data_IF_336110025571
#
_entry.id   IF_336110025571
#
_cell.length_a   1.000
_cell.length_b   1.000
_cell.length_c   1.000
_cell.angle_alpha   90.00
_cell.angle_beta   90.00
_cell.angle_gamma   90.00
#
_symmetry.space_group_name_H-M   'P 1'
#
loop_
_entity.id
_entity.type
_entity.pdbx_description
1 polymer ?
#
# COMPACT_ATOMS: atom_id res chain seq x y z
N UNK A 1 4.91 -5.11 22.95
CA UNK A 1 3.82 -3.92 22.57
C UNK A 1 4.27 -2.98 21.63
N UNK A 2 3.65 -2.75 20.70
CA UNK A 2 4.15 -1.44 19.96
C UNK A 2 3.79 -0.19 20.52
N UNK A 3 4.54 0.62 20.88
CA UNK A 3 4.05 1.65 21.62
C UNK A 3 3.38 2.84 20.24
N UNK A 4 2.20 3.26 21.21
CA UNK A 4 1.42 4.13 20.51
C UNK A 4 2.18 5.08 19.81
N UNK A 5 1.56 5.93 19.00
CA UNK A 5 2.10 7.02 18.08
C UNK A 5 1.35 8.11 19.12
N UNK A 6 2.55 9.03 19.52
CA UNK A 6 1.94 10.11 20.58
C UNK A 6 1.43 11.35 19.95
N UNK A 7 1.61 11.54 18.62
CA UNK A 7 1.55 12.61 17.64
C UNK A 7 -0.03 12.22 17.50
N UNK A 8 -0.07 11.06 17.06
CA UNK A 8 -1.79 10.62 16.88
C UNK A 8 -2.45 10.85 17.83
N UNK A 9 -2.10 9.94 18.94
CA UNK A 9 -2.68 9.88 20.32
C UNK A 9 -3.46 11.39 20.78
N UNK A 10 -2.41 12.60 20.86
CA UNK A 10 -2.64 13.76 21.15
C UNK A 10 -3.50 14.62 20.68
N UNK A 11 -2.99 14.34 18.75
CA UNK A 11 -4.22 15.31 17.87
C UNK A 11 -4.79 14.36 17.08
N UNK A 12 -5.75 13.42 17.68
CA UNK A 12 -6.02 12.34 17.05
C UNK A 12 -7.47 13.12 15.68
N UNK A 13 -8.16 14.05 15.70
CA UNK A 13 -8.64 15.17 15.23
C UNK A 13 -7.63 15.37 13.67
N UNK A 14 -6.65 15.45 14.06
CA UNK A 14 -6.23 15.98 12.87
C UNK A 14 -5.57 14.78 11.94
N UNK A 15 -5.51 13.57 12.67
CA UNK A 15 -5.32 12.34 11.99
C UNK A 15 -6.46 11.94 11.18
N UNK A 16 -7.53 12.23 11.50
CA UNK A 16 -8.76 11.51 11.29
C UNK A 16 -9.01 12.61 10.00
N UNK A 17 -9.39 13.86 10.02
CA UNK A 17 -8.55 15.13 8.48
C UNK A 17 -8.07 14.18 7.69
N UNK A 18 -6.84 13.46 8.63
CA UNK A 18 -6.09 13.14 7.17
C UNK A 18 -6.14 11.77 6.38
N UNK A 19 -6.99 11.04 7.01
CA UNK A 19 -7.83 9.88 6.43
C UNK A 19 -9.01 10.35 5.78
N UNK A 20 -9.89 11.01 6.07
CA UNK A 20 -11.05 11.04 5.69
C UNK A 20 -11.37 11.93 4.17
N UNK A 21 -10.21 13.44 4.51
CA UNK A 21 -10.94 14.50 3.68
C UNK A 21 -9.33 14.01 1.97
N UNK A 22 -9.85 14.61 0.79
CA UNK A 22 -9.20 14.33 -0.43
C UNK A 22 -7.90 14.51 -0.41
N UNK A 23 -6.92 13.95 -0.89
CA UNK A 23 -5.76 14.03 -1.25
C UNK A 23 -5.39 14.15 -2.78
N UNK A 24 -4.33 14.67 -3.17
CA UNK A 24 -4.54 14.91 -4.88
C UNK A 24 -2.65 14.79 -4.68
N UNK A 25 -2.42 13.47 -5.99
CA UNK A 25 -1.06 13.86 -6.28
C UNK A 25 -1.32 14.45 -7.67
N UNK A 26 0.01 14.90 -8.24
CA UNK A 26 -0.10 15.20 -9.64
C UNK A 26 0.70 14.20 -10.33
N UNK A 27 0.86 12.84 -9.79
CA UNK A 27 1.35 12.60 -11.24
C UNK A 27 0.34 11.03 -11.18
N UNK A 28 -0.33 10.84 -12.57
CA UNK A 28 -1.25 10.21 -12.58
C UNK A 28 -0.58 8.35 -12.73
N UNK A 29 0.25 8.24 -13.39
CA UNK A 29 0.86 6.81 -13.27
C UNK A 29 2.53 6.85 -12.84
N UNK A 30 2.45 6.04 -11.57
CA UNK A 30 3.47 5.49 -11.27
C UNK A 30 4.34 4.82 -11.92
N UNK A 31 5.92 5.02 -11.95
CA UNK A 31 6.66 4.06 -12.23
C UNK A 31 7.46 3.62 -11.79
N UNK A 32 7.82 2.49 -11.59
CA UNK A 32 8.61 1.81 -10.33
C UNK A 32 10.02 2.03 -10.74
N UNK A 33 10.40 3.15 -11.26
CA UNK A 33 12.02 2.92 -11.95
C UNK A 33 12.96 3.33 -10.81
N UNK A 34 12.79 2.99 -9.47
CA UNK A 34 14.00 3.16 -8.18
C UNK A 34 14.50 1.97 -7.55
N UNK A 35 15.52 1.56 -7.73
CA UNK A 35 15.91 0.43 -6.48
C UNK A 35 16.25 0.98 -5.18
N UNK A 36 15.40 0.27 -4.28
CA UNK A 36 15.43 0.50 -3.14
C UNK A 36 17.03 0.37 -2.65
N UNK A 37 17.82 1.50 -1.89
CA UNK A 37 19.18 0.80 -1.53
C UNK A 37 19.42 -0.01 -0.69
N UNK A 38 18.46 0.06 0.36
CA UNK A 38 18.93 -1.10 1.65
C UNK A 38 18.38 -2.47 1.02
N UNK A 39 17.84 -2.65 0.17
CA UNK A 39 16.14 -4.13 -0.40
C UNK A 39 16.60 -4.17 -2.01
N UNK A 40 17.86 -4.36 -2.84
CA UNK A 40 18.16 -4.37 -3.80
C UNK A 40 17.07 -5.13 -4.65
N UNK A 41 16.29 -6.05 -4.27
CA UNK A 41 15.06 -6.95 -4.84
C UNK A 41 13.65 -6.28 -4.48
N UNK A 42 13.88 -4.96 -4.90
CA UNK A 42 12.78 -4.09 -3.90
C UNK A 42 12.98 -2.52 -4.69
N UNK A 43 11.75 -2.77 -5.89
CA UNK A 43 11.43 -0.90 -6.23
C UNK A 43 10.26 -0.05 -5.32
N UNK A 44 11.32 0.89 -5.25
CA UNK A 44 10.60 2.05 -4.47
C UNK A 44 10.13 3.22 -5.68
N UNK A 45 8.63 3.95 -4.99
CA UNK A 45 8.57 5.34 -6.21
C UNK A 45 8.07 6.09 -4.99
N UNK A 46 8.51 7.08 -4.74
CA UNK A 46 7.91 8.49 -3.93
C UNK A 46 7.52 9.37 -4.68
N UNK A 47 6.16 10.16 -4.23
CA UNK A 47 5.49 11.11 -5.15
C UNK A 47 4.83 11.60 -4.67
N UNK A 48 4.78 13.17 -4.25
CA UNK A 48 3.91 14.08 -3.60
C UNK A 48 2.69 14.02 -3.46
N UNK A 49 2.31 14.55 -2.25
CA UNK A 49 0.45 14.48 -1.80
C UNK A 49 0.07 16.08 -1.73
N UNK A 50 -0.90 16.28 -1.88
CA UNK A 50 -1.68 17.48 -1.75
C UNK A 50 -2.57 17.16 -0.95
N UNK A 51 -3.09 17.63 0.20
CA UNK A 51 -4.47 17.42 1.59
C UNK A 51 -5.30 18.82 0.88
N UNK A 52 -6.42 18.54 0.68
CA UNK A 52 -7.57 19.73 0.04
C UNK A 52 -7.78 20.56 1.34
N UNK A 53 -7.37 20.46 2.52
CA UNK A 53 -7.83 21.24 4.06
C UNK A 53 -6.50 21.28 4.72
N UNK A 54 -5.14 20.23 4.34
CA UNK A 54 -3.83 20.66 5.37
C UNK A 54 -2.84 21.18 4.63
N UNK A 55 -2.15 22.10 4.92
CA UNK A 55 -0.76 22.25 4.14
C UNK A 55 0.39 21.80 3.84
N UNK A 56 0.41 20.78 4.74
CA UNK A 56 1.25 19.31 4.89
C UNK A 56 1.84 18.66 3.49
N UNK A 57 3.07 18.87 3.09
CA UNK A 57 3.23 17.80 1.70
C UNK A 57 3.24 16.56 2.44
N UNK A 58 2.25 15.77 1.56
CA UNK A 58 1.85 14.32 2.44
C UNK A 58 3.03 13.75 0.94
N UNK A 59 3.17 12.16 1.31
CA UNK A 59 4.17 11.39 0.15
C UNK A 59 3.38 10.42 0.56
N UNK A 60 2.81 9.53 -0.91
CA UNK A 60 3.20 8.21 -1.20
C UNK A 60 4.25 7.66 -2.06
N UNK A 61 4.21 6.79 -1.02
CA UNK A 61 5.72 5.86 -1.52
C UNK A 61 4.61 4.41 -1.61
N UNK A 62 5.22 3.91 -3.18
CA UNK A 62 4.71 2.71 -3.78
C UNK A 62 6.32 1.99 -3.43
N UNK A 63 6.09 0.76 -2.92
CA UNK A 63 6.93 -0.56 -3.04
C UNK A 63 6.53 -1.53 -3.75
N UNK A 64 7.59 -2.60 -4.46
CA UNK A 64 7.35 -3.89 -5.13
C UNK A 64 8.19 -4.65 -4.94
N UNK A 65 8.76 -5.81 -4.89
CA UNK A 65 9.34 -6.81 -5.23
C UNK A 65 9.60 -7.05 -6.73
N UNK A 66 10.80 -6.90 -6.81
CA UNK A 66 10.98 -7.42 -8.05
C UNK A 66 10.68 -8.74 -8.73
N UNK A 67 11.17 -9.92 -7.92
CA UNK A 67 11.26 -11.24 -8.11
C UNK A 67 9.53 -12.11 -8.21
N UNK A 68 8.91 -11.18 -7.06
CA UNK A 68 7.41 -11.14 -7.07
C UNK A 68 6.60 -10.14 -7.20
N UNK A 69 6.26 -9.86 -8.05
CA UNK A 69 5.31 -8.88 -8.54
C UNK A 69 4.30 -8.58 -7.26
N UNK A 70 3.36 -9.78 -6.58
CA UNK A 70 2.39 -10.09 -6.00
C UNK A 70 2.88 -9.57 -4.10
N UNK A 71 4.18 -8.60 -4.01
CA UNK A 71 4.79 -8.72 -2.80
C UNK A 71 4.48 -6.96 -3.31
N UNK A 72 3.53 -6.05 -2.91
CA UNK A 72 3.88 -4.64 -2.85
C UNK A 72 3.48 -3.98 -1.46
N UNK A 73 3.66 -2.59 -1.44
CA UNK A 73 2.81 -1.84 -0.21
C UNK A 73 2.68 -0.57 -0.94
N UNK A 74 1.96 -0.14 -0.11
CA UNK A 74 1.59 1.24 -0.76
C UNK A 74 1.26 2.42 0.89
N UNK A 75 1.70 3.09 1.23
CA UNK A 75 2.20 4.21 2.06
C UNK A 75 1.83 5.37 1.77
N UNK A 76 1.34 5.84 3.06
CA UNK A 76 1.05 7.57 2.61
C UNK A 76 1.89 8.08 4.30
N UNK A 77 2.52 9.33 4.03
CA UNK A 77 3.16 9.88 5.19
C UNK A 77 2.94 10.96 5.05
N UNK A 78 3.21 11.65 6.42
CA UNK A 78 3.08 12.96 6.65
C UNK A 78 4.03 13.60 7.55
N UNK A 79 5.53 13.65 6.88
CA UNK A 79 6.87 13.63 7.67
C UNK A 79 6.84 14.67 8.82
N UNK A 80 5.88 15.64 8.39
CA UNK A 80 5.45 16.73 9.22
C UNK A 80 5.13 16.99 10.18
N UNK A 81 4.35 15.25 10.65
CA UNK A 81 3.24 15.22 11.93
C UNK A 81 3.86 14.05 12.24
N UNK A 82 3.74 13.48 11.48
CA UNK A 82 4.74 11.65 12.69
C UNK A 82 5.66 11.12 12.02
N UNK A 83 6.35 11.81 10.92
CA UNK A 83 7.34 10.99 10.42
C UNK A 83 7.53 9.70 9.92
N UNK A 84 6.03 8.59 10.45
CA UNK A 84 5.87 7.46 9.57
C UNK A 84 4.75 7.27 9.06
N UNK A 85 4.71 5.98 8.22
CA UNK A 85 3.47 5.88 7.60
C UNK A 85 1.90 5.88 8.59
N UNK A 86 1.33 7.00 7.88
CA UNK A 86 -0.12 6.89 8.82
C UNK A 86 -1.51 5.67 8.34
N UNK A 87 -0.73 5.98 7.03
CA UNK A 87 -1.93 4.89 6.23
C UNK A 87 -0.92 3.88 5.68
N UNK A 88 -0.63 2.54 5.56
CA UNK A 88 -0.54 2.45 4.71
C UNK A 88 -1.34 0.04 4.31
N UNK A 89 -1.03 -0.05 3.19
CA UNK A 89 -1.30 -1.26 2.53
C UNK A 89 -0.15 -2.39 2.69
N UNK A 90 -0.58 -3.84 3.20
CA UNK A 90 0.63 -4.83 2.84
C UNK A 90 0.67 -5.91 2.30
N UNK A 91 0.39 -5.98 0.69
CA UNK A 91 -0.13 -7.16 0.04
C UNK A 91 0.65 -8.52 0.30
N UNK A 92 1.38 -8.39 1.30
CA UNK A 92 1.87 -9.57 2.06
C UNK A 92 3.31 -9.44 2.89
N UNK A 93 3.76 -10.51 3.66
CA UNK A 93 4.25 -10.90 5.15
C UNK A 93 4.01 -10.97 5.77
N UNK A 94 4.20 -10.90 7.06
CA UNK A 94 3.78 -11.03 8.57
C UNK A 94 2.49 -10.78 9.17
N UNK A 95 1.34 -11.53 9.42
CA UNK A 95 0.36 -10.81 10.10
C UNK A 95 0.50 -10.50 11.22
N UNK A 96 -0.42 -9.57 11.35
CA UNK A 96 -0.59 -8.34 12.00
C UNK A 96 -1.15 -8.61 13.43
N UNK A 97 -0.78 -8.13 14.24
CA UNK A 97 -2.15 -8.53 15.94
C UNK A 97 -2.62 -7.36 16.23
N UNK A 98 -3.77 -7.03 15.95
CA UNK A 98 -4.26 -5.83 16.93
C UNK A 98 -4.50 -6.52 18.27
N UNK A 99 -3.83 -6.02 19.32
CA UNK A 99 -3.51 -7.07 20.66
C UNK A 99 -4.42 -5.65 21.69
N UNK A 100 -5.66 -6.30 21.53
CA UNK A 100 -6.91 -5.68 22.35
C UNK A 100 -6.81 -6.46 23.35
N UNK A 101 -7.34 -6.53 24.64
CA UNK A 101 -7.27 -7.20 25.60
C UNK A 101 -8.28 -7.90 25.75
N UNK A 102 -9.48 -7.20 25.29
CA UNK A 102 -10.68 -7.93 25.47
C UNK A 102 -11.39 -8.78 24.07
N UNK A 103 -9.98 -8.80 23.47
CA UNK A 103 -10.17 -9.80 21.84
C UNK A 103 -9.82 -11.28 22.05
N UNK A 104 -10.51 -12.06 21.90
CA UNK A 104 -10.04 -13.90 21.33
C UNK A 104 -8.25 -13.73 20.81
N UNK A 105 -7.17 -14.32 20.93
CA UNK A 105 -6.27 -14.37 20.06
C UNK A 105 -6.44 -14.61 18.82
N UNK A 106 -7.56 -15.47 18.46
CA UNK A 106 -7.58 -15.38 16.94
C UNK A 106 -7.86 -14.35 16.19
N UNK A 107 -9.06 -13.52 16.98
CA UNK A 107 -9.85 -12.86 16.66
C UNK A 107 -8.74 -10.97 16.12
N UNK A 108 -8.10 -11.63 17.02
CA UNK A 108 -6.56 -10.12 17.14
C UNK A 108 -5.84 -10.39 15.76
N UNK A 109 -5.20 -11.86 15.25
CA UNK A 109 -4.56 -11.86 13.94
C UNK A 109 -5.40 -11.52 12.39
N UNK A 110 -4.65 -10.46 11.93
CA UNK A 110 -4.97 -9.93 10.48
C UNK A 110 -4.07 -10.48 9.57
N UNK A 111 -4.12 -11.53 9.18
CA UNK A 111 -3.08 -12.13 7.85
C UNK A 111 -3.09 -11.11 6.61
N UNK A 112 -2.27 -10.78 6.28
CA UNK A 112 -2.07 -9.90 4.06
C UNK A 112 -2.33 -10.89 3.76
N UNK A 113 -3.14 -9.59 2.45
CA UNK A 113 -2.94 -8.57 2.08
C UNK A 113 -4.13 -7.87 3.27
N UNK A 114 -3.72 -6.86 3.94
CA UNK A 114 -4.51 -5.92 4.97
C UNK A 114 -4.01 -4.18 4.89
N UNK A 115 -5.09 -3.52 5.40
CA UNK A 115 -4.59 -2.23 6.01
C UNK A 115 -4.18 -1.88 6.95
N UNK A 116 -3.41 -0.86 7.47
CA UNK A 116 -3.05 -0.55 8.61
C UNK A 116 -3.72 1.35 8.52
N UNK A 117 -3.83 1.33 9.78
CA UNK A 117 -4.59 2.62 10.54
C UNK A 117 -3.97 3.03 11.72
N UNK A 118 -4.66 3.81 12.19
CA UNK A 118 -4.16 3.86 13.76
C UNK A 118 -5.65 4.50 14.84
N UNK A 119 -5.95 4.01 16.02
CA UNK A 119 -7.24 4.42 16.43
C UNK A 119 -6.95 5.54 17.67
N UNK A 120 -7.83 6.12 17.95
CA UNK A 120 -8.01 7.22 18.76
C UNK A 120 -6.75 6.98 20.28
N UNK A 121 -6.46 5.91 20.44
CA UNK A 121 -5.40 5.65 21.12
C UNK A 121 -3.92 5.63 21.40
N UNK A 122 -3.74 6.16 19.07
CA UNK A 122 -2.40 5.95 18.74
C UNK A 122 -1.90 4.78 18.76
N UNK A 123 -2.55 3.58 18.55
CA UNK A 123 -2.12 2.32 18.27
C UNK A 123 -2.52 2.00 17.08
N UNK A 124 -1.38 1.32 16.64
CA UNK A 124 -1.61 0.48 15.18
C UNK A 124 -2.52 -0.36 14.64
N UNK A 125 -3.66 -0.61 14.01
CA UNK A 125 -4.56 -1.79 13.82
C UNK A 125 -4.27 -1.73 12.52
N UNK A 126 -4.16 -3.10 11.86
CA UNK A 126 -4.56 -3.86 10.62
C UNK A 126 -6.11 -4.32 10.89
N UNK A 127 -6.51 -3.84 9.07
CA UNK A 127 -8.19 -4.58 8.60
C UNK A 127 -7.81 -5.01 7.45
N UNK A 128 -9.23 -5.89 7.10
CA UNK A 128 -9.64 -6.09 5.56
C UNK A 128 -10.69 -5.08 4.96
N UNK A 129 -10.58 -4.96 3.99
CA UNK A 129 -11.69 -4.62 3.38
C UNK A 129 -12.53 -5.66 2.86
N UNK A 130 -14.23 -5.81 2.71
CA UNK A 130 -14.93 -7.00 1.99
C UNK A 130 -13.85 -7.45 1.33
N UNK A 131 -13.54 -6.73 -0.06
CA UNK A 131 -13.39 -7.25 -1.00
C UNK A 131 -11.99 -8.63 -0.91
N UNK A 132 -10.79 -7.65 0.65
CA UNK A 132 -10.02 -8.69 0.69
C UNK A 132 -10.32 -10.13 1.42
N UNK A 133 -11.45 -9.99 1.60
CA UNK A 133 -11.95 -11.21 2.96
C UNK A 133 -12.58 -12.02 1.42
N UNK A 134 -12.68 -11.73 0.11
CA UNK A 134 -12.90 -12.56 -0.84
C UNK A 134 -12.28 -13.09 -1.54
N UNK A 135 -11.45 -14.70 -1.63
CA UNK A 135 -10.71 -14.67 -2.30
C UNK A 135 -10.62 -14.59 -3.60
N UNK A 136 -11.45 -14.54 -5.04
CA UNK A 136 -11.38 -14.03 -6.11
C UNK A 136 -11.59 -12.31 -6.22
N UNK A 137 -11.25 -11.89 -5.10
CA UNK A 137 -11.58 -10.29 -5.44
C UNK A 137 -10.13 -10.00 -4.76
N UNK A 138 -10.00 -10.56 -3.83
CA UNK A 138 -8.47 -10.56 -3.31
C UNK A 138 -7.46 -11.10 -4.02
N UNK A 139 -7.84 -12.25 -4.61
CA UNK A 139 -6.42 -12.76 -5.94
C UNK A 139 -6.35 -12.02 -7.29
N UNK A 140 -7.95 -10.91 -7.50
CA UNK A 140 -7.60 -10.23 -8.62
C UNK A 140 -7.03 -9.23 -8.42
N UNK A 141 -6.89 -8.33 -6.84
CA UNK A 141 -6.34 -7.39 -6.26
C UNK A 141 -4.75 -7.53 -6.67
N UNK A 142 -4.44 -8.85 -6.10
CA UNK A 142 -2.87 -9.18 -6.26
C UNK A 142 -2.54 -9.24 -7.22
N UNK A 143 -3.16 -9.75 -8.31
CA UNK A 143 -2.77 -9.82 -9.42
C UNK A 143 -2.54 -8.78 -10.43
N UNK A 144 -3.27 -7.37 -10.25
CA UNK A 144 -2.82 -6.36 -10.54
C UNK A 144 -3.00 -5.20 -9.95
N UNK A 145 -1.41 -4.77 -9.82
CA UNK A 145 -1.57 -3.79 -8.60
C UNK A 145 -2.11 -1.95 -8.73
N UNK A 146 -2.71 -2.19 -10.31
CA UNK A 146 -3.54 -0.63 -10.62
C UNK A 146 -4.51 -0.94 -10.22
N UNK A 147 -5.10 -2.03 -10.30
CA UNK A 147 -6.56 -2.40 -9.64
C UNK A 147 -6.35 -2.46 -8.04
N UNK A 148 -5.21 -3.02 -7.46
CA UNK A 148 -5.43 -2.96 -6.04
C UNK A 148 -4.96 -1.54 -6.02
N UNK A 149 -4.20 -0.15 -6.40
CA UNK A 149 -3.77 0.80 -5.91
C UNK A 149 -5.57 1.64 -6.22
N UNK A 150 -6.11 1.76 -7.07
CA UNK A 150 -7.34 1.68 -7.33
C UNK A 150 -7.83 1.94 -5.69
N UNK A 151 -8.30 0.22 -5.68
CA UNK A 151 -9.04 -0.01 -3.98
C UNK A 151 -8.23 0.40 -3.05
N UNK A 152 -6.79 0.83 -3.23
CA UNK A 152 -6.07 1.85 -2.22
C UNK A 152 -6.42 3.28 -2.05
N UNK A 153 -7.05 3.63 -3.34
CA UNK A 153 -7.50 5.34 -3.55
C UNK A 153 -8.39 5.45 -3.06
N UNK A 154 -9.52 4.40 -3.14
CA UNK A 154 -10.96 4.42 -2.17
C UNK A 154 -11.16 4.44 -0.73
N UNK A 155 -10.25 3.47 -0.60
CA UNK A 155 -9.74 3.82 1.39
C UNK A 155 -8.94 4.79 1.85
N UNK A 156 -8.27 5.43 0.97
CA UNK A 156 -7.39 6.76 1.37
C UNK A 156 -7.60 7.95 0.98
N UNK A 157 -9.04 7.67 0.22
CA UNK A 157 -9.07 9.06 -0.22
C UNK A 157 -8.20 10.26 -1.06
N UNK A 158 -7.63 9.24 -1.64
CA UNK A 158 -5.78 9.82 -2.64
C UNK A 158 -6.06 9.44 -4.02
N UNK A 159 -6.26 10.58 -4.82
CA UNK A 159 -6.43 10.74 -6.29
C UNK A 159 -5.45 11.15 -6.89
N UNK A 160 -5.77 11.09 -8.74
CA UNK A 160 -5.14 11.87 -9.58
C UNK A 160 -6.11 12.86 -9.84
N UNK A 161 -5.83 14.10 -10.04
CA UNK A 161 -6.73 15.21 -10.03
C UNK A 161 -8.12 15.12 -9.71
N UNK A 162 -8.75 14.86 -8.06
CA UNK A 162 -9.60 14.77 -7.49
C UNK A 162 -10.55 13.49 -7.61
N UNK A 163 -10.27 12.95 -9.11
CA UNK A 163 -11.21 11.84 -9.22
C UNK A 163 -10.91 10.55 -10.41
N UNK A 164 -9.72 10.47 -10.39
CA UNK A 164 -8.76 9.72 -10.71
C UNK A 164 -8.24 8.84 -10.31
N UNK A 165 -8.33 7.30 -10.70
CA UNK A 165 -7.35 6.50 -10.10
C UNK A 165 -5.82 6.76 -10.14
N UNK A 166 -4.79 6.20 -9.71
CA UNK A 166 -3.34 6.65 -10.09
C UNK A 166 -3.36 5.05 -10.29
N UNK A 167 -2.32 5.26 -11.41
CA UNK A 167 -1.68 3.62 -12.18
C UNK A 167 -0.57 3.62 -11.97
N UNK A 168 -0.21 2.10 -11.56
CA UNK A 168 1.34 1.72 -11.13
C UNK A 168 1.68 0.63 -12.53
N UNK A 169 3.10 1.06 -12.48
CA UNK A 169 3.94 0.60 -13.46
C UNK A 169 5.29 -0.06 -12.79
N UNK A 170 5.46 -1.41 -12.34
CA UNK A 170 5.95 -2.35 -11.64
C UNK A 170 7.42 -2.56 -12.30
N UNK A 171 7.71 -2.79 -13.73
CA UNK A 171 8.43 -2.68 -14.35
C UNK A 171 8.61 -1.70 -15.40
N UNK A 172 9.75 -0.77 -15.05
CA UNK A 172 10.37 -0.30 -15.86
C UNK A 172 10.14 0.24 -17.41
N UNK A 173 9.22 0.76 -18.52
CA UNK A 173 9.57 0.61 -19.64
C UNK A 173 11.13 0.00 -20.17
N UNK A 174 12.28 0.32 -19.50
CA UNK A 174 13.18 0.36 -20.46
C UNK A 174 14.04 -1.00 -20.23
N UNK A 175 12.83 -2.05 -19.16
CA UNK A 175 13.36 -3.22 -19.03
C UNK A 175 12.38 -4.38 -19.23
N UNK A 176 13.09 -5.45 -19.66
CA UNK A 176 12.24 -6.76 -20.10
C UNK A 176 11.25 -6.72 -18.90
N UNK A 177 9.99 -7.44 -18.78
CA UNK A 177 9.47 -7.99 -17.78
C UNK A 177 9.73 -9.38 -18.02
N UNK A 178 10.56 -10.27 -17.34
CA UNK A 178 10.75 -11.38 -16.89
C UNK A 178 9.29 -11.90 -16.46
N UNK A 179 8.45 -12.48 -16.83
CA UNK A 179 7.44 -13.48 -16.79
C UNK A 179 7.95 -14.98 -16.69
N UNK A 180 8.51 -15.54 -15.45
CA UNK A 180 8.87 -17.08 -15.48
C UNK A 180 7.83 -18.04 -15.69
N UNK A 181 6.59 -17.73 -15.77
CA UNK A 181 4.87 -18.54 -15.65
C UNK A 181 5.33 -18.99 -17.04
N UNK A 182 5.55 -18.45 -18.27
CA UNK A 182 4.96 -18.11 -19.43
C UNK A 182 5.72 -18.42 -20.45
N UNK A 183 7.28 -18.72 -20.04
CA UNK A 183 8.33 -18.53 -20.99
C UNK A 183 8.99 -19.92 -20.77
N UNK A 184 8.44 -20.56 -21.58
CA UNK A 184 8.67 -22.21 -21.22
C UNK A 184 9.65 -21.98 -22.41
N UNK A 185 10.62 -21.94 -22.94
CA UNK A 185 11.10 -21.30 -24.38
C UNK A 185 10.72 -23.22 -25.57
N UNK A 186 10.52 -23.89 -25.07
CA UNK A 186 10.47 -25.29 -25.40
C UNK A 186 8.95 -25.94 -25.98
N UNK A 187 8.03 -24.74 -25.09
CA UNK A 187 6.60 -24.97 -25.68
C UNK A 187 6.55 -24.98 -27.31
N UNK A 188 5.90 -26.50 -27.32
CA UNK A 188 5.94 -26.06 -28.89
C UNK A 188 6.99 -26.62 -29.99
N UNK A 189 7.75 -27.12 -29.29
CA UNK A 189 9.49 -27.53 -30.04
C UNK A 189 8.79 -29.16 -29.85
N UNK A 190 8.43 -29.81 -30.85
CA UNK A 190 8.63 -31.54 -31.47
C UNK A 190 9.96 -31.87 -31.65
N UNK A 191 10.88 -32.44 -31.07
CA UNK A 191 12.21 -33.15 -31.22
C UNK A 191 12.27 -34.30 -32.09
N UNK A 192 12.99 -34.23 -33.65
CA UNK A 192 12.95 -35.06 -34.58
C UNK A 192 13.50 -36.41 -33.99
#
# INVERSE_FOLDING_TARGET
>A
MEKPVKEIKENYAKYEELLVNTKNTSTKVIVLDEIKGNHKNTRVKKVDVEHTSIPETLELIVESKIENKKDFKFKLRAPEYTGIPFFRFDSDGVAHYNRMPDVELPKQKVDTPHFHKYDDGGRNIAYKTESLKKETEKEALLNDISLCMAHYCDESQTFYNTDKYVEIVQTPPTEMDFDSNNDNPTEGVEYD
#
